data_IF_781079087223
#
_entry.id   IF_781079087223
#
_cell.length_a   1.000
_cell.length_b   1.000
_cell.length_c   1.000
_cell.angle_alpha   90.00
_cell.angle_beta   90.00
_cell.angle_gamma   90.00
#
_symmetry.space_group_name_H-M   'P 1'
#
loop_
_entity.id
_entity.type
_entity.pdbx_description
1 polymer ?
#
# COMPACT_ATOMS: atom_id res chain seq x y z
N UNK A 1 5.19 12.67 6.95
CA UNK A 1 6.00 12.02 6.23
C UNK A 1 5.84 11.29 4.99
N UNK A 2 4.76 11.42 4.53
CA UNK A 2 4.51 11.24 3.20
C UNK A 2 5.33 12.43 1.88
N UNK A 3 5.20 13.87 2.46
CA UNK A 3 6.11 14.43 1.33
C UNK A 3 7.14 14.19 1.23
N UNK A 4 8.10 13.97 2.23
CA UNK A 4 9.24 13.62 1.95
C UNK A 4 9.49 12.53 1.30
N UNK A 5 8.75 11.78 1.38
CA UNK A 5 8.99 10.16 0.32
C UNK A 5 8.39 10.78 -0.88
N UNK A 6 7.38 11.58 -1.16
CA UNK A 6 7.00 12.27 -2.46
C UNK A 6 8.32 12.94 -2.93
N UNK A 7 8.81 13.84 -2.72
CA UNK A 7 9.98 14.49 -2.69
C UNK A 7 10.88 14.03 -3.20
N UNK A 8 11.45 13.02 -2.23
CA UNK A 8 12.21 11.74 -2.39
C UNK A 8 12.53 11.00 -3.70
N UNK A 9 11.32 10.59 -4.29
CA UNK A 9 10.48 9.82 -5.19
C UNK A 9 10.78 10.96 -6.61
N UNK A 10 10.53 12.14 -6.26
CA UNK A 10 10.56 13.62 -7.24
C UNK A 10 11.98 13.73 -7.83
N UNK A 11 12.76 13.54 -6.89
CA UNK A 11 14.42 13.54 -7.07
C UNK A 11 14.82 12.20 -8.30
N UNK A 12 14.29 11.60 -7.88
CA UNK A 12 14.76 10.33 -8.81
C UNK A 12 13.80 10.26 -10.00
N UNK A 13 13.55 10.87 -10.36
CA UNK A 13 12.53 11.05 -11.56
C UNK A 13 11.28 10.58 -11.62
N UNK A 14 10.87 10.26 -10.57
CA UNK A 14 9.14 9.83 -10.77
C UNK A 14 8.19 10.88 -9.56
N UNK A 15 7.66 11.35 -11.24
CA UNK A 15 6.86 12.73 -10.18
C UNK A 15 5.75 12.60 -10.27
N UNK A 16 5.06 12.65 -9.03
CA UNK A 16 3.83 12.83 -8.78
C UNK A 16 2.77 14.13 -10.19
N UNK A 17 2.21 13.69 -10.63
CA UNK A 17 1.54 15.11 -11.46
C UNK A 17 0.16 15.67 -10.63
N UNK A 18 -0.94 14.50 -11.04
CA UNK A 18 -2.27 14.67 -10.42
C UNK A 18 -3.10 13.47 -9.86
N UNK A 19 -4.07 13.92 -9.28
CA UNK A 19 -4.99 12.74 -8.63
C UNK A 19 -6.23 13.31 -8.88
N UNK A 20 -7.11 12.68 -9.72
CA UNK A 20 -8.37 12.41 -9.51
C UNK A 20 -9.14 11.76 -7.81
N UNK A 21 -10.30 11.51 -7.97
CA UNK A 21 -11.48 10.58 -7.02
C UNK A 21 -10.81 9.11 -7.84
N UNK A 22 -10.75 9.12 -9.12
CA UNK A 22 -10.41 7.57 -9.33
C UNK A 22 -9.28 7.15 -10.24
N UNK A 23 -8.18 8.39 -10.18
CA UNK A 23 -6.97 7.83 -10.85
C UNK A 23 -5.70 9.07 -10.03
N UNK A 24 -4.72 8.40 -10.50
CA UNK A 24 -3.29 8.63 -10.20
C UNK A 24 -2.55 8.87 -11.44
N UNK A 25 -2.15 9.89 -11.71
CA UNK A 25 -1.32 10.36 -12.61
C UNK A 25 0.26 10.12 -12.64
N UNK A 26 1.73 10.06 -12.75
CA UNK A 26 2.98 10.26 -12.08
C UNK A 26 3.60 10.26 -13.84
N UNK A 27 4.64 10.99 -13.86
CA UNK A 27 5.49 10.88 -14.58
C UNK A 27 6.73 9.50 -14.49
N UNK A 28 6.75 8.43 -14.72
CA UNK A 28 8.23 7.88 -14.70
C UNK A 28 9.21 8.06 -15.95
N UNK A 29 9.94 8.72 -14.86
CA UNK A 29 11.72 9.10 -16.01
C UNK A 29 10.83 9.70 -17.15
N UNK A 30 10.29 10.29 -16.77
CA UNK A 30 9.86 11.19 -18.24
C UNK A 30 8.40 10.80 -19.08
N UNK A 31 8.06 9.32 -18.74
CA UNK A 31 7.05 8.94 -19.27
C UNK A 31 5.40 8.77 -18.95
N UNK A 32 4.57 9.62 -19.04
CA UNK A 32 3.44 9.64 -17.68
C UNK A 32 2.87 8.23 -18.16
N UNK A 33 2.50 8.08 -16.67
CA UNK A 33 1.62 7.09 -16.44
C UNK A 33 0.46 7.26 -15.75
N UNK A 34 -0.95 6.79 -15.86
CA UNK A 34 -2.27 7.16 -15.35
C UNK A 34 -2.73 5.65 -14.75
N UNK A 35 -2.55 5.59 -13.23
CA UNK A 35 -3.24 4.33 -12.67
C UNK A 35 -4.25 4.67 -12.16
N UNK A 36 -5.44 3.60 -12.16
CA UNK A 36 -7.33 3.69 -11.85
C UNK A 36 -7.05 3.15 -10.37
N UNK A 37 -7.54 4.03 -9.18
CA UNK A 37 -7.45 4.15 -8.03
C UNK A 37 -8.67 3.38 -7.51
N UNK A 38 -8.56 1.32 -7.04
CA UNK A 38 -9.36 0.66 -7.27
C UNK A 38 -10.20 0.92 -5.75
N UNK A 39 -9.35 1.21 -4.66
CA UNK A 39 -9.77 1.46 -3.46
C UNK A 39 -8.41 1.75 -2.73
N UNK A 40 -8.83 2.69 -1.64
CA UNK A 40 -7.91 2.97 -0.26
C UNK A 40 -8.34 2.27 0.79
N UNK A 41 -7.45 2.31 1.39
CA UNK A 41 -7.31 1.35 3.12
C UNK A 41 -6.52 2.31 3.79
N UNK A 42 -7.72 3.27 4.41
CA UNK A 42 -7.08 3.97 5.07
C UNK A 42 -5.96 3.94 6.42
N UNK A 43 -5.50 5.01 6.41
CA UNK A 43 -4.97 4.69 7.89
C UNK A 43 -5.40 4.98 9.31
N UNK A 44 -5.47 4.32 10.02
CA UNK A 44 -5.79 4.93 11.67
C UNK A 44 -5.05 3.91 12.43
N UNK A 45 -5.49 4.62 14.14
CA UNK A 45 -4.02 4.38 15.29
C UNK A 45 -4.26 2.76 15.01
N UNK A 46 -4.75 2.15 15.40
CA UNK A 46 -5.08 0.38 15.74
C UNK A 46 -4.29 -0.01 14.63
N UNK A 47 -4.26 -0.06 13.04
CA UNK A 47 -3.54 -0.74 11.86
C UNK A 47 -2.80 -0.63 11.61
N UNK A 48 -2.16 0.86 11.98
CA UNK A 48 -0.84 1.66 11.38
C UNK A 48 0.04 1.42 10.28
N UNK A 49 -0.80 1.37 9.27
CA UNK A 49 -0.50 1.37 8.04
C UNK A 49 -1.35 2.04 7.00
N UNK A 50 -1.15 1.70 6.02
CA UNK A 50 -2.45 2.67 4.85
C UNK A 50 -1.98 1.94 3.59
N UNK A 51 -3.12 1.49 2.95
CA UNK A 51 -2.54 0.73 1.48
C UNK A 51 -3.51 1.60 0.03
N UNK A 52 -2.75 1.28 -0.56
CA UNK A 52 -3.76 1.82 -1.94
C UNK A 52 -3.66 0.56 -3.01
N UNK A 53 -5.39 0.54 -3.71
CA UNK A 53 -5.38 -1.23 -4.34
C UNK A 53 -5.37 0.06 -5.51
N UNK A 54 -4.41 -0.48 -7.11
CA UNK A 54 -4.39 0.47 -8.04
C UNK A 54 -4.56 -0.56 -9.65
N UNK A 55 -4.98 -0.42 -10.26
CA UNK A 55 -4.72 -1.02 -11.67
C UNK A 55 -3.84 -0.20 -12.46
N UNK A 56 -2.68 -0.74 -13.26
CA UNK A 56 -1.64 -0.43 -13.85
C UNK A 56 -2.30 0.26 -15.39
N UNK A 57 -1.29 0.84 -16.13
CA UNK A 57 -1.87 1.02 -17.80
C UNK A 57 -1.87 -0.17 -18.52
N UNK A 58 -1.13 -1.54 -17.93
CA UNK A 58 -1.64 -2.48 -19.06
C UNK A 58 -2.64 -3.40 -18.26
N UNK A 59 -3.23 -2.89 -17.20
CA UNK A 59 -4.42 -3.62 -16.27
C UNK A 59 -3.91 -4.66 -15.54
N UNK A 60 -2.97 -4.38 -15.05
CA UNK A 60 -2.44 -5.31 -13.88
C UNK A 60 -3.42 -5.05 -12.37
N UNK A 61 -3.17 -5.56 -11.61
CA UNK A 61 -4.06 -5.27 -10.45
C UNK A 61 -2.79 -5.11 -9.23
N UNK A 62 -2.58 -3.79 -8.02
CA UNK A 62 -1.27 -3.97 -7.92
C UNK A 62 -2.00 -3.33 -6.08
N UNK A 63 -1.66 -3.96 -4.84
CA UNK A 63 -2.02 -3.79 -3.58
C UNK A 63 -1.14 -2.85 -3.38
N UNK A 64 -0.17 -1.47 -3.20
CA UNK A 64 0.33 -0.76 -2.04
C UNK A 64 0.65 -0.58 -0.71
N UNK A 65 1.14 -1.04 0.30
CA UNK A 65 1.18 -1.19 1.48
C UNK A 65 1.83 -0.26 1.80
N UNK A 66 2.01 0.89 3.03
CA UNK A 66 3.21 1.20 3.90
C UNK A 66 2.96 1.59 5.31
N UNK A 67 3.34 0.87 6.19
CA UNK A 67 3.37 1.48 7.39
C UNK A 67 4.74 0.98 8.27
N UNK A 68 4.43 0.97 9.82
CA UNK A 68 5.47 0.59 10.50
C UNK A 68 5.48 -0.64 10.39
N UNK A 69 7.32 -0.96 10.85
CA UNK A 69 8.56 -1.99 10.40
C UNK A 69 8.20 -3.36 11.03
N UNK A 70 7.15 -3.85 12.40
CA UNK A 70 6.56 -4.96 12.80
C UNK A 70 5.48 -4.91 12.11
N UNK A 71 4.56 -4.09 11.69
CA UNK A 71 3.32 -3.96 11.11
C UNK A 71 3.44 -4.94 9.35
N UNK A 72 4.36 -4.24 8.89
CA UNK A 72 4.42 -4.87 7.61
C UNK A 72 5.02 -6.27 7.34
N UNK A 73 5.78 -6.09 7.90
CA UNK A 73 7.05 -7.89 8.04
C UNK A 73 5.83 -8.75 8.47
N UNK A 74 5.20 -8.76 9.41
CA UNK A 74 4.20 -9.27 9.96
C UNK A 74 2.95 -9.78 8.61
N UNK A 75 3.16 -9.51 7.90
CA UNK A 75 2.13 -9.44 6.83
C UNK A 75 3.26 -9.81 5.27
N UNK A 76 4.39 -10.25 5.51
CA UNK A 76 4.89 -10.88 4.19
C UNK A 76 4.79 -11.74 3.87
N UNK A 77 5.08 -12.71 2.30
CA UNK A 77 4.69 -13.90 2.66
C UNK A 77 6.17 -14.90 2.57
N UNK A 78 5.97 -15.82 3.46
CA UNK A 78 7.38 -16.68 3.92
C UNK A 78 8.71 -16.07 4.19
N UNK A 79 10.16 -16.71 3.89
CA UNK A 79 11.05 -16.43 4.05
C UNK A 79 11.65 -15.81 3.06
N UNK A 80 11.53 -14.43 2.74
CA UNK A 80 12.13 -13.28 1.79
C UNK A 80 13.60 -12.95 1.73
N UNK A 81 14.24 -13.35 0.85
CA UNK A 81 15.32 -13.25 0.39
C UNK A 81 16.53 -12.51 0.98
N UNK A 82 15.55 -11.47 1.51
CA UNK A 82 16.26 -9.78 1.58
C UNK A 82 15.74 -9.51 3.14
N UNK A 83 14.76 -10.09 3.49
CA UNK A 83 13.93 -10.05 4.98
C UNK A 83 15.40 -9.70 6.19
N UNK A 84 16.20 -10.42 6.23
CA UNK A 84 17.10 -9.71 7.56
C UNK A 84 18.21 -8.68 7.34
N UNK A 85 18.67 -8.48 5.93
CA UNK A 85 18.85 -6.94 5.36
C UNK A 85 18.52 -5.81 6.49
N UNK A 86 16.91 -5.77 5.61
CA UNK A 86 15.78 -5.04 5.60
C UNK A 86 15.79 -4.64 7.48
N UNK A 87 15.91 -5.80 8.33
CA UNK A 87 15.86 -5.82 8.94
C UNK A 87 16.85 -4.94 10.39
N UNK A 88 18.15 -5.37 9.49
CA UNK A 88 19.52 -4.76 10.18
C UNK A 88 19.29 -3.26 10.06
N UNK A 89 18.68 -3.28 8.81
CA UNK A 89 18.64 -1.45 8.24
C UNK A 89 18.13 -0.78 9.63
N UNK A 90 17.02 -1.79 9.37
CA UNK A 90 16.05 -0.76 10.53
C UNK A 90 16.38 -0.60 12.06
N UNK A 91 16.97 -1.33 12.52
CA UNK A 91 17.29 -1.46 13.84
C UNK A 91 18.84 -0.30 13.85
N UNK A 92 19.65 0.18 12.91
CA UNK A 92 20.47 1.01 12.74
C UNK A 92 19.91 2.31 12.41
N UNK A 93 18.76 2.72 11.41
CA UNK A 93 17.76 3.67 11.71
C UNK A 93 17.75 4.00 12.66
N UNK A 94 16.73 3.12 13.20
CA UNK A 94 16.15 3.16 14.87
C UNK A 94 17.35 4.15 16.05
N UNK A 95 18.82 3.32 15.50
CA UNK A 95 19.69 3.50 17.08
C UNK A 95 19.72 4.59 16.81
N UNK A 96 20.28 5.38 15.35
CA UNK A 96 20.08 6.87 14.82
C UNK A 96 18.81 7.73 15.21
N UNK A 97 17.59 7.55 15.70
CA UNK A 97 16.60 7.88 15.94
C UNK A 97 15.75 8.76 14.97
N UNK A 98 16.20 7.85 13.79
CA UNK A 98 15.07 7.85 12.38
C UNK A 98 14.15 7.27 12.11
N UNK A 99 12.98 7.97 11.73
CA UNK A 99 11.75 7.41 11.80
C UNK A 99 11.38 6.49 10.69
N UNK A 100 11.26 5.68 10.54
CA UNK A 100 11.33 4.24 9.74
C UNK A 100 9.79 3.66 9.27
N UNK A 101 9.84 3.86 7.84
CA UNK A 101 8.22 2.83 7.18
C UNK A 101 8.66 1.77 6.37
N UNK A 102 7.63 0.66 6.81
CA UNK A 102 8.16 -0.39 5.27
C UNK A 102 7.30 -0.38 4.59
N UNK A 103 7.62 -0.66 3.13
CA UNK A 103 6.63 -0.64 2.39
C UNK A 103 6.89 -1.63 1.23
N UNK A 104 5.56 -2.89 1.08
CA UNK A 104 5.66 -3.97 0.60
C UNK A 104 4.14 -3.96 -0.60
N UNK A 105 4.45 -5.09 -1.41
CA UNK A 105 3.28 -4.96 -2.66
C UNK A 105 2.67 -6.25 -2.31
N UNK A 106 1.71 -6.42 -3.01
CA UNK A 106 1.53 -7.27 -4.03
C UNK A 106 0.64 -7.62 -5.12
N UNK A 107 0.40 -7.91 -6.39
CA UNK A 107 -0.08 -8.36 -7.42
C UNK A 107 -1.55 -9.07 -6.68
N UNK A 108 -2.65 -8.74 -7.70
CA UNK A 108 -3.96 -9.10 -6.85
C UNK A 108 -4.45 -9.80 -8.33
N UNK A 109 -5.29 -10.83 -8.24
CA UNK A 109 -5.66 -11.74 -9.15
C UNK A 109 -7.31 -10.84 -10.06
N UNK A 110 -7.29 -10.76 -10.93
CA UNK A 110 -8.46 -10.11 -11.31
C UNK A 110 -10.21 -10.84 -10.74
N UNK A 111 -9.72 -11.89 -10.61
CA UNK A 111 -10.81 -12.57 -10.01
C UNK A 111 -10.96 -12.38 -8.26
N UNK A 112 -9.95 -12.60 -7.77
CA UNK A 112 -9.86 -12.18 -6.29
C UNK A 112 -10.31 -10.57 -5.68
N UNK A 113 -9.80 -9.88 -6.85
CA UNK A 113 -10.32 -8.20 -6.65
C UNK A 113 -11.69 -8.33 -6.94
N UNK A 114 -12.13 -9.18 -8.20
CA UNK A 114 -13.53 -9.11 -8.15
C UNK A 114 -14.61 -9.66 -6.64
N UNK A 115 -14.18 -10.37 -6.31
CA UNK A 115 -15.21 -10.89 -4.86
C UNK A 115 -14.37 -9.88 -3.70
N UNK A 116 -13.53 -9.60 -3.30
CA UNK A 116 -13.09 -8.80 -2.46
C UNK A 116 -14.06 -7.48 -2.97
N UNK A 117 -13.72 -6.46 -3.71
CA UNK A 117 -14.51 -5.86 -4.38
C UNK A 117 -15.90 -5.73 -3.87
N UNK A 118 -16.75 -6.67 -4.00
CA UNK A 118 -18.15 -6.79 -3.54
C UNK A 118 -18.12 -6.94 -1.75
N UNK A 119 -17.56 -7.66 -1.33
CA UNK A 119 -17.16 -7.37 -0.02
C UNK A 119 -16.96 -6.04 0.48
N UNK A 120 -16.37 -5.41 0.39
CA UNK A 120 -15.71 -4.37 0.38
C UNK A 120 -17.07 -3.01 0.03
N UNK A 121 -17.85 -3.19 -1.21
CA UNK A 121 -18.84 -2.41 -1.04
C UNK A 121 -19.66 -2.71 -0.12
N UNK A 122 -20.28 -3.79 0.20
CA UNK A 122 -21.06 -4.46 0.94
C UNK A 122 -20.95 -3.59 2.23
N UNK A 123 -19.54 -4.06 3.15
CA UNK A 123 -19.41 -3.48 4.19
C UNK A 123 -19.33 -1.68 4.19
N UNK A 124 -18.99 -1.16 3.14
CA UNK A 124 -18.70 0.37 2.93
C UNK A 124 -19.91 0.92 3.38
N UNK A 125 -21.23 0.26 2.82
CA UNK A 125 -22.58 1.01 3.00
C UNK A 125 -23.66 0.35 4.55
N UNK A 126 -22.51 0.09 5.14
CA UNK A 126 -23.00 -0.55 6.84
C UNK A 126 -23.52 0.48 7.49
N UNK A 127 -24.59 0.86 7.80
CA UNK A 127 -25.23 1.45 8.98
C UNK A 127 -24.15 1.77 10.44
N UNK A 128 -24.11 0.65 10.46
CA UNK A 128 -23.52 0.16 11.96
C UNK A 128 -22.43 -0.76 11.70
N UNK A 129 -21.56 -0.66 12.45
CA UNK A 129 -19.95 -1.78 12.59
C UNK A 129 -19.19 -1.45 11.01
N UNK A 130 -19.74 -0.68 10.64
CA UNK A 130 -18.57 0.08 9.51
C UNK A 130 -17.40 -0.47 9.26
N UNK A 131 -16.67 0.30 10.21
CA UNK A 131 -15.40 0.26 10.76
C UNK A 131 -14.63 -0.84 11.32
N UNK A 132 -15.69 -1.49 11.50
CA UNK A 132 -15.08 -3.14 12.05
C UNK A 132 -15.27 -3.80 10.83
N UNK A 133 -16.17 -4.02 9.95
CA UNK A 133 -16.05 -4.43 9.08
C UNK A 133 -15.36 -3.99 7.75
N UNK A 134 -15.33 -2.73 7.69
CA UNK A 134 -14.09 -2.64 6.29
C UNK A 134 -12.61 -3.26 6.94
N UNK A 135 -11.90 -3.12 8.25
CA UNK A 135 -10.51 -3.30 9.24
C UNK A 135 -10.97 -5.05 8.92
N UNK A 136 -11.74 -5.58 9.04
CA UNK A 136 -11.68 -7.30 8.72
C UNK A 136 -11.31 -7.66 7.29
N UNK A 137 -11.88 -6.71 6.32
CA UNK A 137 -12.08 -6.72 4.72
C UNK A 137 -10.55 -6.20 4.34
N UNK A 138 -9.83 -5.34 4.87
CA UNK A 138 -8.91 -5.03 4.62
C UNK A 138 -7.46 -5.59 4.95
N UNK A 139 -7.61 -6.63 6.33
CA UNK A 139 -6.58 -7.89 6.77
C UNK A 139 -6.87 -8.37 5.90
N UNK A 140 -7.78 -8.78 5.06
CA UNK A 140 -8.41 -10.21 4.32
C UNK A 140 -7.12 -10.21 3.26
N UNK A 141 -7.44 -8.89 2.37
CA UNK A 141 -6.65 -8.22 1.32
C UNK A 141 -4.85 -7.91 1.15
N UNK A 142 -5.01 -7.38 2.62
CA UNK A 142 -3.13 -7.27 3.15
C UNK A 142 -2.54 -8.36 3.72
N UNK A 143 -2.67 -9.40 3.36
CA UNK A 143 -2.04 -10.08 3.44
C UNK A 143 -1.02 -10.97 2.41
N UNK A 144 -0.30 -11.80 2.58
CA UNK A 144 1.22 -12.13 1.92
C UNK A 144 1.58 -11.14 0.79
N UNK A 145 2.05 -10.41 1.34
CA UNK A 145 3.02 -9.06 0.89
C UNK A 145 4.31 -9.41 0.56
N UNK A 146 4.87 -8.71 -0.65
CA UNK A 146 6.36 -8.93 -1.00
C UNK A 146 7.07 -7.68 -0.57
N UNK A 147 8.45 -7.26 -0.06
CA UNK A 147 9.43 -6.03 -0.11
C UNK A 147 9.82 -5.94 -1.08
#
# INVERSE_FOLDING_TARGET
>A
DEEALVTAARNLGYVFLSRTQDTITISELGIQRTYKVLALLDFNSVRKRMSVLVQDPEGCIKLYTKGADSVILERLHGDQTNEGCTIKALDSFAAETLRTLCLAMKEVDKKEYALWSKKHHAASILLQGRAQELDKIYEEIEQNLKV
#
